data_IF_858413411873
#
_entry.id   IF_858413411873
#
_cell.length_a   1.000
_cell.length_b   1.000
_cell.length_c   1.000
_cell.angle_alpha   90.00
_cell.angle_beta   90.00
_cell.angle_gamma   90.00
#
_symmetry.space_group_name_H-M   'P 1'
#
loop_
_entity.id
_entity.type
_entity.pdbx_description
1 polymer ?
#
# COMPACT_ATOMS: atom_id res chain seq x y z
N UNK A 1 -5.25 -3.10 -2.16
CA UNK A 1 -6.08 -2.11 -3.42
C UNK A 1 -6.65 -3.31 -3.90
N UNK A 2 -6.41 -4.27 -4.75
CA UNK A 2 -7.83 -4.77 -5.44
C UNK A 2 -8.68 -5.40 -4.36
N UNK A 3 -8.56 -5.69 -3.61
CA UNK A 3 -9.92 -6.24 -2.69
C UNK A 3 -10.54 -5.24 -2.06
N UNK A 4 -9.98 -4.00 -1.81
CA UNK A 4 -10.67 -2.71 -1.41
C UNK A 4 -11.66 -2.27 -2.80
N UNK A 5 -11.31 -2.10 -4.11
CA UNK A 5 -11.27 -2.00 -5.52
C UNK A 5 -12.66 -3.23 -5.85
N UNK A 6 -12.87 -4.54 -5.54
CA UNK A 6 -13.32 -5.04 -5.42
C UNK A 6 -14.74 -4.89 -4.81
N UNK A 7 -14.75 -4.72 -3.43
CA UNK A 7 -15.74 -4.66 -2.83
C UNK A 7 -16.49 -3.20 -2.65
N UNK A 8 -15.73 -2.00 -3.19
CA UNK A 8 -16.32 -0.73 -3.66
C UNK A 8 -16.97 -0.57 -4.29
N UNK A 9 -16.24 -1.07 -5.67
CA UNK A 9 -17.17 -1.10 -7.15
C UNK A 9 -18.40 -2.04 -7.00
N UNK A 10 -18.10 -3.47 -6.18
CA UNK A 10 -18.95 -4.35 -5.94
C UNK A 10 -20.49 -3.40 -5.42
N UNK A 11 -20.09 -2.84 -3.97
CA UNK A 11 -21.00 -2.05 -3.73
C UNK A 11 -21.87 -0.94 -4.39
N UNK A 12 -21.16 -0.17 -5.73
CA UNK A 12 -22.00 0.58 -6.66
C UNK A 12 -22.31 -0.06 -7.64
N UNK A 13 -22.49 -1.23 -8.08
CA UNK A 13 -23.24 -2.29 -8.67
C UNK A 13 -24.37 -2.78 -7.56
N UNK A 14 -24.73 -2.58 -6.48
CA UNK A 14 -25.59 -3.12 -5.74
C UNK A 14 -26.69 -1.70 -6.18
N UNK A 15 -26.04 -0.48 -6.52
CA UNK A 15 -27.13 0.86 -6.38
C UNK A 15 -26.58 1.44 -5.07
N UNK A 16 -25.80 1.23 -4.46
CA UNK A 16 -25.04 1.86 -3.83
C UNK A 16 -24.26 3.55 -3.85
N UNK A 17 -24.36 4.43 -2.69
CA UNK A 17 -23.77 5.45 -3.03
C UNK A 17 -22.95 5.92 -2.28
N UNK A 18 -21.07 4.88 -2.39
CA UNK A 18 -20.59 4.80 -1.09
C UNK A 18 -19.92 5.64 -1.09
N UNK A 19 -20.03 7.29 -0.51
CA UNK A 19 -19.16 8.15 -1.20
C UNK A 19 -17.75 8.82 -0.24
N UNK A 20 -17.49 7.81 1.34
CA UNK A 20 -17.11 7.70 2.22
C UNK A 20 -15.92 6.54 1.62
N UNK A 21 -16.27 5.66 1.21
CA UNK A 21 -15.66 4.58 1.15
C UNK A 21 -14.43 4.49 -0.10
N UNK A 22 -15.32 5.20 -1.19
CA UNK A 22 -14.33 6.40 -2.29
C UNK A 22 -13.42 6.66 -1.99
N UNK A 23 -13.94 7.93 -0.86
CA UNK A 23 -12.50 8.60 -0.68
C UNK A 23 -11.78 8.14 0.32
N UNK A 24 -11.78 6.57 0.86
CA UNK A 24 -10.82 5.72 1.97
C UNK A 24 -9.75 5.14 0.69
N UNK A 25 -10.84 4.76 0.00
CA UNK A 25 -10.02 4.03 -1.79
C UNK A 25 -9.23 4.77 -1.74
N UNK A 26 -9.34 6.21 -2.72
CA UNK A 26 -8.74 7.14 -3.14
C UNK A 26 -7.02 7.35 -2.31
N UNK A 27 -7.59 7.85 -1.41
CA UNK A 27 -6.89 8.07 -0.42
C UNK A 27 -5.30 7.37 -0.14
N UNK A 28 -6.18 5.93 0.50
CA UNK A 28 -5.03 4.89 0.62
C UNK A 28 -4.40 4.23 -0.53
N UNK A 29 -5.29 3.82 -1.58
CA UNK A 29 -4.37 3.74 -3.02
C UNK A 29 -3.32 4.41 -3.73
N UNK A 30 -3.55 5.89 -3.79
CA UNK A 30 -2.25 6.44 -3.86
C UNK A 30 -1.29 6.71 -3.72
N UNK A 31 -2.07 6.97 -1.99
CA UNK A 31 -0.42 7.07 -0.96
C UNK A 31 0.52 5.66 -0.79
N UNK A 32 -0.16 4.51 -0.67
CA UNK A 32 0.48 3.14 -1.00
C UNK A 32 1.21 3.00 -1.89
N UNK A 33 0.48 3.85 -3.75
CA UNK A 33 1.07 3.50 -4.93
C UNK A 33 2.38 4.39 -4.84
N UNK A 34 2.36 5.54 -4.16
CA UNK A 34 3.44 6.05 -4.61
C UNK A 34 4.69 5.56 -3.61
N UNK A 35 4.44 5.21 -2.11
CA UNK A 35 5.51 4.26 -1.52
C UNK A 35 5.99 2.83 -2.24
N UNK A 36 5.02 2.10 -3.21
CA UNK A 36 5.61 1.29 -3.56
C UNK A 36 6.49 1.42 -4.90
N UNK A 37 6.47 2.78 -5.69
CA UNK A 37 6.66 2.97 -6.99
C UNK A 37 8.35 3.51 -5.83
N UNK A 38 8.39 4.19 -5.12
CA UNK A 38 9.56 4.54 -4.35
C UNK A 38 10.31 3.21 -4.08
N UNK A 39 10.08 2.48 -3.34
CA UNK A 39 10.70 1.04 -2.93
C UNK A 39 10.90 -0.14 -3.91
N UNK A 40 10.10 -0.12 -5.41
CA UNK A 40 10.05 -0.23 -6.35
C UNK A 40 11.43 -0.02 -7.52
N UNK A 41 11.72 1.64 -7.16
CA UNK A 41 13.12 2.50 -7.39
C UNK A 41 13.98 2.08 -6.49
N UNK A 42 14.03 2.15 -5.29
CA UNK A 42 15.10 1.61 -4.69
C UNK A 42 15.92 0.63 -5.19
N UNK A 43 14.94 -0.59 -5.10
CA UNK A 43 15.60 -1.82 -5.73
C UNK A 43 15.97 -2.16 -7.14
N UNK A 44 15.86 -1.12 -7.92
CA UNK A 44 15.99 -1.11 -9.02
C UNK A 44 17.48 0.04 -9.14
N UNK A 45 18.08 0.41 -7.81
CA UNK A 45 19.23 1.10 -7.91
C UNK A 45 19.22 2.33 -9.09
N UNK A 46 20.13 2.65 -9.98
CA UNK A 46 20.99 3.62 -10.84
C UNK A 46 19.77 3.32 -12.17
N UNK A 47 18.96 1.82 -12.64
CA UNK A 47 18.31 2.29 -13.44
C UNK A 47 16.75 2.46 -13.09
N UNK A 48 16.43 2.83 -12.22
CA UNK A 48 15.08 2.97 -11.52
C UNK A 48 15.20 4.73 -11.54
N UNK A 49 16.45 5.38 -11.40
CA UNK A 49 17.19 6.79 -11.54
C UNK A 49 16.70 7.33 -12.77
N UNK A 50 18.01 6.49 -13.87
CA UNK A 50 17.94 6.93 -15.22
C UNK A 50 16.72 7.09 -16.18
N UNK A 51 16.72 8.24 -16.76
CA UNK A 51 15.36 8.82 -17.50
C UNK A 51 15.38 7.86 -18.45
N UNK A 52 15.32 7.10 -18.96
CA UNK A 52 15.63 6.32 -20.39
C UNK A 52 14.27 5.38 -20.77
N UNK A 53 14.54 4.76 -21.78
CA UNK A 53 13.65 3.49 -22.38
C UNK A 53 12.95 2.71 -21.58
N UNK A 54 14.45 1.64 -20.74
CA UNK A 54 14.30 0.75 -19.82
C UNK A 54 13.58 0.84 -18.67
N UNK A 55 13.29 2.54 -18.31
CA UNK A 55 13.17 2.88 -16.64
C UNK A 55 11.62 2.80 -16.82
N UNK A 56 11.07 1.65 -17.05
CA UNK A 56 9.74 1.47 -16.94
C UNK A 56 8.42 2.21 -14.96
N UNK A 57 9.68 2.43 -14.33
CA UNK A 57 9.18 3.14 -12.81
C UNK A 57 9.04 4.70 -13.16
N UNK A 58 9.92 5.12 -13.60
CA UNK A 58 10.34 6.42 -13.69
C UNK A 58 8.78 7.38 -14.17
N UNK A 59 8.34 7.43 -15.11
CA UNK A 59 6.65 7.78 -15.44
C UNK A 59 5.64 7.52 -14.20
N UNK A 60 5.84 6.60 -13.55
CA UNK A 60 4.83 6.44 -12.54
C UNK A 60 5.02 7.04 -11.46
N UNK A 61 6.19 7.32 -11.09
CA UNK A 61 6.92 8.47 -10.10
C UNK A 61 6.72 9.70 -10.31
N UNK A 62 6.96 10.01 -11.35
CA UNK A 62 6.51 11.87 -12.17
C UNK A 62 4.89 11.99 -11.89
N UNK A 63 4.06 11.13 -11.86
CA UNK A 63 2.62 11.12 -12.07
C UNK A 63 2.06 11.03 -10.64
N UNK A 64 2.51 10.52 -9.87
CA UNK A 64 1.98 9.93 -8.26
C UNK A 64 1.66 11.39 -7.89
N UNK A 65 2.07 12.31 -7.99
CA UNK A 65 1.50 14.00 -7.48
C UNK A 65 0.25 13.98 -7.90
N UNK A 66 -0.33 13.94 -9.21
CA UNK A 66 -1.25 13.63 -10.45
C UNK A 66 -2.01 13.12 -9.22
N UNK A 67 -2.57 11.82 -9.31
CA UNK A 67 -3.08 11.09 -8.32
C UNK A 67 -3.47 11.51 -7.10
N UNK A 68 -2.92 12.43 -6.53
CA UNK A 68 -2.55 12.34 -4.74
C UNK A 68 -3.73 14.14 -4.58
N UNK A 69 -3.11 15.04 -5.88
CA UNK A 69 -3.87 16.27 -6.29
C UNK A 69 -4.87 16.39 -6.52
N UNK A 70 -5.41 15.74 -7.81
CA UNK A 70 -6.28 15.44 -8.51
C UNK A 70 -7.84 14.53 -7.57
N UNK A 71 -8.52 14.93 -8.20
CA UNK A 71 -9.89 14.15 -7.80
C UNK A 71 -10.18 14.68 -6.18
N UNK A 72 -9.36 15.60 -5.42
CA UNK A 72 -9.21 16.08 -4.02
C UNK A 72 -8.10 15.62 -3.27
N UNK A 73 -7.50 16.87 -3.24
CA UNK A 73 -5.89 16.54 -2.43
C UNK A 73 -6.00 15.71 -1.31
N UNK A 74 -5.36 15.01 -1.70
CA UNK A 74 -5.36 13.82 0.13
C UNK A 74 -5.02 13.85 1.33
N UNK A 75 -4.66 15.11 1.63
CA UNK A 75 -4.74 16.38 2.55
C UNK A 75 -6.04 16.61 3.14
N UNK A 76 -7.05 17.15 2.29
CA UNK A 76 -8.28 17.42 2.63
C UNK A 76 -8.97 15.90 2.52
N UNK A 77 -9.29 15.16 1.72
CA UNK A 77 -10.08 13.91 1.88
C UNK A 77 -9.36 13.38 3.42
N UNK A 78 -8.45 13.37 3.91
CA UNK A 78 -8.24 12.56 5.05
C UNK A 78 -8.40 13.22 6.21
N UNK A 79 -8.15 14.62 6.12
CA UNK A 79 -8.37 15.44 7.08
C UNK A 79 -10.06 15.74 7.84
N UNK A 80 -11.07 15.91 6.46
CA UNK A 80 -11.92 16.99 6.36
C UNK A 80 -13.27 15.61 5.66
N UNK A 81 -12.83 14.59 4.57
CA UNK A 81 -13.79 13.98 4.29
C UNK A 81 -14.26 12.87 4.74
N UNK A 82 -13.08 12.18 4.98
CA UNK A 82 -13.58 10.43 5.78
C UNK A 82 -14.19 10.59 6.20
N UNK A 83 -13.93 11.14 7.59
CA UNK A 83 -14.56 11.52 8.60
C UNK A 83 -15.47 12.43 9.04
N UNK A 84 -15.20 13.55 8.86
CA UNK A 84 -16.04 14.40 8.71
C UNK A 84 -17.16 14.75 8.16
N UNK A 85 -17.56 14.38 6.83
CA UNK A 85 -18.74 13.61 6.22
C UNK A 85 -19.34 12.38 6.53
N UNK A 86 -18.63 11.64 7.06
CA UNK A 86 -18.94 10.01 7.27
C UNK A 86 -19.39 10.25 8.25
N UNK A 87 -18.84 11.17 9.55
CA UNK A 87 -19.76 10.98 10.97
C UNK A 87 -21.29 11.22 11.08
N UNK A 88 -21.18 12.23 10.17
CA UNK A 88 -22.67 12.76 10.53
C UNK A 88 -24.07 11.93 9.60
N UNK A 89 -23.63 10.73 8.81
CA UNK A 89 -24.44 10.19 7.75
C UNK A 89 -24.31 8.64 8.07
N UNK A 90 -23.06 8.18 9.47
CA UNK A 90 -22.75 6.93 9.37
C UNK A 90 -23.68 7.01 11.02
N UNK A 91 -23.92 8.17 11.54
CA UNK A 91 -23.90 7.83 13.13
C UNK A 91 -25.72 7.82 13.20
N UNK A 92 -26.09 7.06 13.86
CA UNK A 92 -27.72 6.18 13.78
C UNK A 92 -28.51 7.48 14.50
N UNK A 93 -28.04 8.44 15.51
CA UNK A 93 -28.57 9.53 15.72
C UNK A 93 -28.89 11.08 15.56
N UNK A 94 -27.27 10.97 15.03
CA UNK A 94 -26.61 12.74 14.54
C UNK A 94 -27.57 13.20 13.68
N UNK A 95 -28.12 12.51 12.68
CA UNK A 95 -28.83 12.88 11.41
C UNK A 95 -30.64 13.34 11.70
N UNK A 96 -31.24 12.19 13.14
CA UNK A 96 -32.19 12.59 13.98
C UNK A 96 -32.43 14.11 14.44
N UNK A 97 -31.25 13.90 15.19
CA UNK A 97 -31.12 15.03 15.77
C UNK A 97 -31.09 17.03 15.40
N UNK A 98 -30.23 16.76 14.24
CA UNK A 98 -30.40 17.58 13.04
C UNK A 98 -31.64 18.25 12.24
N UNK A 99 -32.59 17.18 12.18
CA UNK A 99 -33.86 16.83 11.50
C UNK A 99 -35.04 17.55 12.18
N UNK A 100 -34.82 17.41 13.47
CA UNK A 100 -35.88 17.50 15.00
C UNK A 100 -35.80 18.91 14.95
N UNK A 101 -34.09 19.12 14.95
CA UNK A 101 -34.09 20.83 15.04
C UNK A 101 -34.61 21.40 14.23
N UNK A 102 -34.73 21.22 12.88
CA UNK A 102 -35.33 21.56 12.07
C UNK A 102 -36.89 21.99 11.14
N UNK A 103 -37.50 21.16 12.46
CA UNK A 103 -38.96 21.01 12.49
C UNK A 103 -39.85 22.50 12.97
N UNK A 104 -40.72 23.36 12.13
CA UNK A 104 -41.31 24.13 12.61
C UNK A 104 -42.32 23.92 14.02
N UNK A 105 -42.73 22.80 14.42
CA UNK A 105 -43.48 22.46 15.20
C UNK A 105 -42.90 22.29 16.30
N UNK A 106 -42.64 23.40 17.60
CA UNK A 106 -41.77 23.08 18.55
C UNK A 106 -41.91 21.98 19.34
N UNK A 107 -43.08 21.90 19.58
CA UNK A 107 -43.93 20.32 20.77
C UNK A 107 -43.31 19.23 19.76
N UNK A 108 -43.57 19.26 18.59
CA UNK A 108 -43.00 17.64 18.02
C UNK A 108 -42.03 17.68 17.87
N UNK A 109 -41.27 19.04 17.41
CA UNK A 109 -39.28 18.88 17.46
C UNK A 109 -38.73 18.65 18.86
N UNK A 110 -38.93 18.86 20.01
CA UNK A 110 -39.08 18.40 21.29
C UNK A 110 -38.88 17.23 21.86
N UNK A 111 -40.53 16.70 21.50
CA UNK A 111 -40.43 15.64 21.31
C UNK A 111 -39.18 14.19 20.57
N UNK A 112 -38.81 14.94 19.13
CA UNK A 112 -38.49 14.61 18.43
C UNK A 112 -37.11 14.12 18.38
N UNK A 113 -36.75 15.66 19.55
CA UNK A 113 -34.80 15.49 19.80
C UNK A 113 -34.41 14.42 20.82
N UNK A 114 -35.82 14.91 21.72
CA UNK A 114 -35.45 14.32 23.08
C UNK A 114 -35.62 12.55 22.89
N UNK A 115 -36.21 11.98 22.09
CA UNK A 115 -36.08 10.64 21.72
C UNK A 115 -34.63 10.23 21.06
N UNK A 116 -34.42 11.40 19.84
CA UNK A 116 -32.82 11.03 19.61
C UNK A 116 -31.89 11.24 20.52
N UNK A 117 -31.52 12.08 21.54
CA UNK A 117 -30.96 12.32 22.17
C UNK A 117 -30.77 11.24 23.18
N UNK A 118 -31.81 11.18 24.06
CA UNK A 118 -31.49 9.86 25.12
C UNK A 118 -31.47 8.55 24.10
N UNK A 119 -31.70 7.98 23.06
CA UNK A 119 -30.97 6.73 22.14
C UNK A 119 -29.79 7.29 21.98
N UNK A 120 -28.98 8.18 22.25
CA UNK A 120 -27.85 8.41 21.52
C UNK A 120 -26.94 8.22 22.68
N UNK A 121 -27.41 8.84 24.35
CA UNK A 121 -26.61 8.35 25.02
C UNK A 121 -26.67 7.16 25.44
N UNK A 122 -27.98 6.41 25.17
CA UNK A 122 -28.13 4.98 25.92
C UNK A 122 -27.05 4.35 24.72
N UNK A 123 -26.74 4.49 23.41
CA UNK A 123 -25.85 3.99 22.24
C UNK A 123 -24.25 3.91 22.93
N UNK A 124 -24.08 5.63 23.22
CA UNK A 124 -22.64 5.94 24.12
C UNK A 124 -22.62 5.27 25.14
N UNK A 125 -23.13 4.65 26.15
CA UNK A 125 -23.05 4.29 27.32
C UNK A 125 -22.73 2.55 26.90
N UNK A 126 -23.57 2.11 26.05
CA UNK A 126 -23.77 0.83 25.79
C UNK A 126 -22.28 0.40 24.81
N UNK A 127 -21.76 1.78 24.03
CA UNK A 127 -20.26 1.37 23.17
C UNK A 127 -19.25 1.59 24.46
N UNK A 128 -19.52 2.20 25.42
CA UNK A 128 -18.75 2.53 26.39
C UNK A 128 -18.21 1.03 26.90
N UNK A 129 -19.44 0.02 27.84
CA UNK A 129 -18.91 -1.12 28.47
C UNK A 129 -18.73 -2.24 27.41
N UNK A 130 -19.38 -2.10 26.28
CA UNK A 130 -18.92 -2.88 25.09
C UNK A 130 -17.18 -2.62 24.57
N UNK A 131 -16.61 -1.27 24.35
CA UNK A 131 -15.56 -0.92 24.23
C UNK A 131 -14.81 -1.71 25.49
N UNK A 132 -15.05 -1.36 26.65
CA UNK A 132 -14.47 -1.73 27.73
C UNK A 132 -14.05 -3.33 28.10
N UNK A 133 -15.68 -3.58 28.00
CA UNK A 133 -15.32 -5.70 28.02
C UNK A 133 -14.03 -6.18 26.86
N UNK A 134 -14.22 -5.46 25.54
CA UNK A 134 -13.57 -5.86 24.46
C UNK A 134 -12.26 -5.52 24.60
N UNK A 135 -11.76 -4.45 25.60
CA UNK A 135 -10.67 -4.11 25.73
C UNK A 135 -9.80 -4.75 26.64
N UNK A 136 -10.78 -5.31 27.71
CA UNK A 136 -10.45 -6.04 29.14
C UNK A 136 -9.89 -7.57 28.51
N UNK A 137 -10.79 -8.12 27.45
CA UNK A 137 -10.25 -8.64 26.98
C UNK A 137 -9.77 -9.60 26.00
N UNK A 138 -9.18 -8.67 25.45
CA UNK A 138 -8.59 -8.35 24.05
C UNK A 138 -9.06 -8.99 23.15
N UNK A 139 -10.43 -8.78 23.10
CA UNK A 139 -11.67 -9.18 22.10
C UNK A 139 -11.86 -10.52 21.84
N UNK A 140 -11.16 -11.49 22.99
CA UNK A 140 -11.04 -12.47 22.51
C UNK A 140 -13.06 -14.01 22.35
N UNK A 141 -13.28 -12.97 23.72
CA UNK A 141 -14.89 -13.62 23.38
C UNK A 141 -15.70 -13.06 22.74
N UNK A 142 -15.15 -12.10 21.63
CA UNK A 142 -15.93 -11.62 20.18
C UNK A 142 -16.39 -12.48 19.64
N UNK A 143 -17.61 -12.58 18.89
CA UNK A 143 -18.15 -13.50 17.57
C UNK A 143 -16.83 -13.15 16.08
N UNK A 144 -16.70 -14.32 16.19
CA UNK A 144 -15.86 -14.46 14.70
C UNK A 144 -16.54 -15.63 13.13
N UNK A 145 -16.95 -14.99 13.00
CA UNK A 145 -17.75 -15.58 11.32
C UNK A 145 -16.98 -17.05 10.86
N UNK A 146 -15.61 -17.13 11.35
CA UNK A 146 -15.09 -18.64 10.77
C UNK A 146 -14.07 -18.78 12.08
N UNK A 147 -14.07 -20.04 12.17
CA UNK A 147 -12.69 -20.57 13.17
C UNK A 147 -11.56 -20.92 12.75
N UNK A 148 -10.85 -20.12 12.17
CA UNK A 148 -9.72 -20.56 11.23
C UNK A 148 -8.62 -19.54 12.10
N UNK A 149 -7.58 -19.48 10.94
CA UNK A 149 -6.00 -18.28 11.23
C UNK A 149 -7.05 -17.07 11.56
N UNK A 150 -7.83 -16.51 10.52
CA UNK A 150 -8.48 -15.26 10.49
C UNK A 150 -9.35 -14.67 11.53
N UNK A 151 -9.72 -15.42 12.27
CA UNK A 151 -10.98 -15.55 13.59
C UNK A 151 -10.40 -14.25 14.46
N UNK A 152 -8.82 -14.40 14.63
CA UNK A 152 -8.17 -12.91 15.57
C UNK A 152 -8.44 -12.08 14.86
N UNK A 153 -8.72 -11.45 13.73
CA UNK A 153 -8.67 -10.29 13.11
C UNK A 153 -10.26 -9.89 13.12
N UNK A 154 -10.90 -11.02 13.32
CA UNK A 154 -12.46 -10.17 12.93
C UNK A 154 -12.69 -10.14 14.54
N UNK A 155 -11.81 -10.68 15.73
CA UNK A 155 -12.52 -10.55 16.72
C UNK A 155 -11.60 -8.80 17.41
N UNK A 156 -10.52 -8.69 16.64
CA UNK A 156 -9.77 -7.44 17.18
C UNK A 156 -10.46 -6.29 16.17
N UNK A 157 -11.23 -6.58 14.95
CA UNK A 157 -11.81 -5.47 14.17
C UNK A 157 -13.05 -5.29 14.95
N UNK A 158 -14.03 -6.31 15.63
CA UNK A 158 -15.07 -6.14 16.61
C UNK A 158 -14.43 -5.24 17.82
N UNK A 159 -13.24 -5.01 18.12
CA UNK A 159 -12.84 -4.38 19.40
C UNK A 159 -12.63 -2.95 19.02
N UNK A 160 -11.58 -3.07 17.64
CA UNK A 160 -11.33 -1.47 17.41
C UNK A 160 -12.41 -0.72 16.99
N UNK A 161 -13.99 -1.69 16.02
CA UNK A 161 -15.01 -1.30 15.70
C UNK A 161 -15.83 -0.09 16.87
N UNK A 162 -16.06 -1.32 18.19
CA UNK A 162 -16.61 -0.56 19.35
C UNK A 162 -15.52 0.68 19.93
N UNK A 163 -14.06 0.74 19.96
CA UNK A 163 -13.14 1.47 20.41
C UNK A 163 -13.94 3.26 19.45
N UNK A 164 -13.95 3.06 18.11
CA UNK A 164 -14.43 3.96 17.21
C UNK A 164 -15.19 4.42 17.51
N UNK A 165 -16.11 3.74 17.47
CA UNK A 165 -18.26 4.66 17.61
C UNK A 165 -17.76 5.29 19.19
N UNK A 166 -17.47 4.83 20.35
CA UNK A 166 -17.25 5.38 21.44
C UNK A 166 -16.61 6.75 21.05
N UNK A 167 -15.19 6.38 20.43
CA UNK A 167 -14.72 7.54 20.03
C UNK A 167 -14.91 8.42 19.16
N UNK A 168 -15.96 8.04 18.45
CA UNK A 168 -16.88 9.09 17.25
C UNK A 168 -18.00 9.64 18.71
N UNK A 169 -18.90 9.59 19.31
CA UNK A 169 -19.54 9.74 20.20
C UNK A 169 -18.60 10.39 20.82
N UNK A 170 -17.61 10.50 21.80
CA UNK A 170 -16.91 11.53 22.88
C UNK A 170 -16.61 12.80 22.18
N UNK A 171 -15.95 12.31 20.71
CA UNK A 171 -15.54 13.53 19.58
C UNK A 171 -16.43 14.62 20.15
N UNK A 172 -17.85 14.12 19.45
CA UNK A 172 -19.04 14.60 19.07
C UNK A 172 -19.48 15.37 20.25
N UNK A 173 -19.70 14.86 21.41
CA UNK A 173 -20.05 15.15 22.70
C UNK A 173 -19.28 16.54 23.35
N UNK A 174 -18.01 16.08 23.08
CA UNK A 174 -17.07 17.20 23.49
C UNK A 174 -16.59 18.49 22.55
N UNK A 175 -16.58 17.95 21.43
CA UNK A 175 -16.07 18.99 20.45
C UNK A 175 -17.23 19.75 19.54
N UNK A 176 -18.56 19.25 19.33
CA UNK A 176 -19.49 19.55 19.01
C UNK A 176 -19.30 20.04 17.26
N UNK A 177 -19.91 21.27 17.20
CA UNK A 177 -19.10 21.59 16.04
C UNK A 177 -18.19 22.27 15.48
N UNK A 178 -17.66 22.35 16.34
CA UNK A 178 -15.70 22.21 16.21
C UNK A 178 -14.87 21.43 15.93
N UNK A 179 -15.58 20.20 15.80
CA UNK A 179 -15.30 18.86 14.83
C UNK A 179 -14.33 18.91 13.76
N UNK A 180 -15.34 20.00 12.90
CA UNK A 180 -14.91 20.08 11.50
C UNK A 180 -13.70 21.10 11.81
N UNK A 181 -13.23 21.55 12.52
CA UNK A 181 -11.64 22.62 12.58
C UNK A 181 -11.20 21.99 13.22
N UNK A 182 -11.51 20.67 14.09
CA UNK A 182 -10.23 20.29 14.47
C UNK A 182 -9.48 19.18 13.43
N UNK A 183 -9.38 19.50 12.63
CA UNK A 183 -8.98 18.57 11.27
C UNK A 183 -8.08 17.58 11.37
N UNK A 184 -6.94 17.47 12.82
CA UNK A 184 -5.94 16.65 12.89
C UNK A 184 -6.94 15.39 13.56
N UNK A 185 -8.08 15.51 14.58
CA UNK A 185 -8.70 14.54 15.25
C UNK A 185 -9.40 13.67 14.58
N UNK A 186 -10.34 14.33 13.51
CA UNK A 186 -11.37 14.51 12.38
C UNK A 186 -10.03 12.87 11.19
N UNK A 187 -8.76 13.33 11.25
CA UNK A 187 -7.96 12.61 10.37
C UNK A 187 -7.65 10.96 11.18
N UNK A 188 -6.96 11.66 12.30
CA UNK A 188 -6.85 10.23 13.10
C UNK A 188 -8.26 8.87 12.86
N UNK A 189 -9.21 10.05 13.64
CA UNK A 189 -10.65 8.96 13.14
C UNK A 189 -10.74 7.94 11.84
N UNK A 190 -10.66 8.93 11.19
CA UNK A 190 -10.35 8.59 9.32
C UNK A 190 -9.55 7.28 9.23
N UNK A 191 -8.14 7.68 9.77
CA UNK A 191 -7.43 6.65 9.68
C UNK A 191 -7.59 5.46 10.57
N UNK A 192 -8.37 5.20 11.69
CA UNK A 192 -9.26 4.18 12.37
C UNK A 192 -10.19 3.17 11.24
N UNK A 193 -11.28 4.82 10.85
CA UNK A 193 -11.91 3.76 10.25
C UNK A 193 -11.27 3.07 8.92
N UNK A 194 -10.37 4.00 8.51
CA UNK A 194 -10.08 3.55 6.89
C UNK A 194 -9.54 1.89 6.80
N UNK A 195 -8.30 1.62 8.21
CA UNK A 195 -7.94 0.25 8.07
C UNK A 195 -8.60 -1.01 8.54
N UNK A 196 -10.26 0.10 9.34
CA UNK A 196 -11.21 -1.60 9.73
C UNK A 196 -11.46 -1.69 8.21
N UNK A 197 -11.86 -0.67 7.45
CA UNK A 197 -12.72 -0.82 5.98
C UNK A 197 -11.35 -1.66 5.22
N UNK A 198 -10.29 -1.36 5.07
CA UNK A 198 -9.38 -2.21 4.07
C UNK A 198 -8.86 -3.89 4.86
N UNK A 199 -9.22 -3.83 6.36
CA UNK A 199 -9.08 -4.86 6.66
C UNK A 199 -10.21 -5.72 6.35
N UNK A 200 -11.80 -5.27 6.44
CA UNK A 200 -12.91 -6.14 6.48
C UNK A 200 -12.89 -6.28 4.60
N UNK A 201 -11.90 -5.96 3.90
CA UNK A 201 -12.26 -6.14 2.29
C UNK A 201 -11.45 -6.62 2.28
N UNK A 202 -10.23 -7.38 2.66
CA UNK A 202 -8.92 -8.15 2.85
C UNK A 202 -9.64 -9.09 3.33
N UNK A 203 -10.12 -9.40 4.01
CA UNK A 203 -11.05 -10.67 4.60
C UNK A 203 -12.53 -11.15 3.88
N UNK A 204 -13.08 -10.28 3.26
CA UNK A 204 -14.15 -10.56 2.65
C UNK A 204 -13.29 -10.70 1.01
N UNK A 205 -12.13 -10.58 0.36
CA UNK A 205 -12.13 -10.82 -0.79
C UNK A 205 -11.23 -12.54 -0.20
N UNK A 206 -10.96 -12.56 0.77
CA UNK A 206 -10.41 -13.88 1.22
C UNK A 206 -11.37 -15.10 1.49
N UNK A 207 -12.57 -14.81 1.78
CA UNK A 207 -13.61 -15.61 1.89
C UNK A 207 -14.18 -15.57 0.21
N UNK A 208 -14.48 -14.67 -0.27
CA UNK A 208 -15.09 -15.12 -1.57
C UNK A 208 -14.78 -15.63 -2.71
N UNK A 209 -12.84 -15.58 -2.70
CA UNK A 209 -11.89 -16.63 -3.45
C UNK A 209 -11.99 -17.79 -3.19
N UNK A 210 -12.90 -18.57 -1.81
CA UNK A 210 -12.69 -19.79 -0.92
C UNK A 210 -11.62 -20.11 -0.33
N UNK A 211 -11.37 -19.56 0.65
CA UNK A 211 -10.33 -19.07 1.61
C UNK A 211 -9.01 -19.77 1.43
N UNK A 212 -8.04 -19.44 0.25
CA UNK A 212 -6.84 -20.52 -0.60
C UNK A 212 -5.76 -20.70 0.80
N UNK A 213 -5.42 -21.61 1.35
CA UNK A 213 -4.81 -21.48 2.55
C UNK A 213 -3.40 -21.05 2.05
N UNK A 214 -2.53 -21.05 0.30
CA UNK A 214 -1.58 -20.32 0.20
C UNK A 214 -1.65 -18.58 -0.23
N UNK A 215 -2.93 -18.26 0.17
CA UNK A 215 -3.11 -16.73 -0.06
C UNK A 215 -3.45 -16.09 1.99
N UNK A 216 -3.16 -17.14 2.67
CA UNK A 216 -3.32 -16.90 4.45
C UNK A 216 -1.59 -16.12 4.53
N UNK A 217 -0.77 -16.30 4.12
CA UNK A 217 0.52 -15.17 4.51
C UNK A 217 -0.14 -13.45 4.09
N UNK A 218 -0.31 -13.57 3.14
CA UNK A 218 -0.69 -11.91 2.42
C UNK A 218 -2.11 -11.65 3.28
N UNK A 219 -2.98 -12.64 3.38
CA UNK A 219 -4.07 -12.05 4.48
C UNK A 219 -3.40 -11.71 6.36
N UNK A 220 -2.77 -12.28 6.50
CA UNK A 220 -2.36 -12.09 7.44
C UNK A 220 -1.48 -11.23 7.35
N UNK A 221 -0.75 -10.86 6.70
CA UNK A 221 0.36 -9.22 6.55
C UNK A 221 -0.29 -8.37 6.61
N UNK A 222 -1.41 -8.68 5.45
CA UNK A 222 -2.25 -7.34 5.51
C UNK A 222 -3.11 -6.67 6.07
N UNK A 223 -3.90 -7.60 7.21
CA UNK A 223 -4.54 -7.39 8.45
C UNK A 223 -3.46 -7.12 9.93
N UNK A 224 -2.78 -7.79 9.87
CA UNK A 224 -1.96 -7.14 11.26
C UNK A 224 -0.95 -5.54 11.00
N UNK A 225 -0.80 -5.39 9.19
CA UNK A 225 0.12 -4.23 9.04
C UNK A 225 -1.27 -3.09 9.23
N UNK A 226 -2.79 -3.49 8.87
CA UNK A 226 -3.58 -2.77 8.46
C UNK A 226 -3.91 -2.15 10.50
N UNK A 227 -4.37 -3.36 11.38
CA UNK A 227 -4.46 -3.10 13.06
C UNK A 227 -3.49 -2.57 13.83
N UNK A 228 -2.39 -2.38 13.25
CA UNK A 228 -1.46 -1.92 13.56
C UNK A 228 -1.30 -0.45 14.00
N UNK A 229 -1.72 -0.19 12.57
CA UNK A 229 -1.93 1.31 11.81
C UNK A 229 -3.01 1.96 12.71
N UNK A 230 -3.96 1.12 12.77
CA UNK A 230 -5.29 1.90 13.69
C UNK A 230 -5.10 1.24 14.79
N UNK A 231 -4.39 0.94 15.58
CA UNK A 231 -3.86 1.10 17.08
C UNK A 231 -2.95 2.53 16.80
N UNK A 232 -2.00 2.42 16.16
CA UNK A 232 -1.55 3.65 16.28
C UNK A 232 -2.03 4.87 16.37
N UNK A 233 -3.12 5.28 15.26
CA UNK A 233 -4.13 6.21 15.22
C UNK A 233 -4.83 6.69 16.32
N UNK A 234 -5.42 5.56 17.10
CA UNK A 234 -6.03 5.51 18.28
C UNK A 234 -4.87 6.37 19.00
N UNK A 235 -4.07 5.45 19.09
CA UNK A 235 -2.84 5.57 20.24
C UNK A 235 -2.82 7.72 20.34
N UNK A 236 -2.26 7.88 19.28
CA UNK A 236 -2.35 9.39 18.75
C UNK A 236 -3.33 10.05 18.85
N UNK A 237 -4.51 9.59 18.89
CA UNK A 237 -6.34 10.19 19.02
C UNK A 237 -5.85 10.55 20.72
N UNK A 238 -5.73 9.62 21.50
CA UNK A 238 -5.66 9.88 22.68
C UNK A 238 -4.70 10.69 23.40
N UNK A 239 -3.60 10.34 22.95
CA UNK A 239 -2.44 11.74 23.47
C UNK A 239 -2.89 13.29 22.97
N UNK A 240 -3.39 13.11 22.08
CA UNK A 240 -3.50 14.21 21.52
C UNK A 240 -5.14 15.10 21.42
N UNK A 241 -5.99 14.67 22.81
CA UNK A 241 -7.39 14.57 22.88
C UNK A 241 -7.57 16.48 23.21
N UNK A 242 -8.52 17.17 23.01
CA UNK A 242 -8.21 18.55 23.28
C UNK A 242 -8.35 18.58 24.86
N UNK A 243 -9.22 17.52 25.32
CA UNK A 243 -9.59 17.30 26.77
C UNK A 243 -8.41 15.82 27.14
N UNK A 244 -7.77 16.61 27.96
CA UNK A 244 -6.20 15.60 28.34
C UNK A 244 -7.23 14.68 29.67
N UNK A 245 -7.73 15.03 30.18
CA UNK A 245 -8.42 14.21 31.38
C UNK A 245 -8.93 13.25 30.32
N UNK A 246 -10.21 13.89 29.36
CA UNK A 246 -11.21 12.98 28.72
C UNK A 246 -10.14 11.79 27.86
N UNK A 247 -9.03 12.13 27.31
CA UNK A 247 -7.67 11.08 26.48
C UNK A 247 -7.32 10.35 27.27
N UNK A 248 -7.18 10.37 28.46
CA UNK A 248 -6.27 9.95 29.51
C UNK A 248 -7.31 8.46 30.00
N UNK A 249 -8.45 8.86 30.21
CA UNK A 249 -9.65 8.04 30.77
C UNK A 249 -9.91 6.88 29.64
N UNK A 250 -9.92 7.91 28.44
CA UNK A 250 -10.36 6.94 27.15
C UNK A 250 -9.23 6.03 27.17
N UNK A 251 -8.08 6.38 26.80
CA UNK A 251 -7.05 5.95 27.09
C UNK A 251 -6.74 4.54 27.87
N UNK A 252 -7.28 4.38 29.18
CA UNK A 252 -7.09 3.46 29.96
C UNK A 252 -8.45 2.62 29.86
N UNK A 253 -9.18 3.05 29.03
CA UNK A 253 -10.39 2.03 28.55
C UNK A 253 -9.77 1.35 27.63
N UNK A 254 -9.34 2.05 26.45
CA UNK A 254 -9.30 1.17 25.02
C UNK A 254 -8.24 0.33 25.49
N UNK A 255 -6.95 0.82 25.66
CA UNK A 255 -5.77 0.18 26.18
C UNK A 255 -5.58 -0.27 27.75
N UNK A 256 -6.44 -1.45 28.36
CA UNK A 256 -6.29 -1.47 29.78
C UNK A 256 -4.38 -2.13 30.27
N UNK A 257 -4.33 -3.09 29.16
CA UNK A 257 -2.38 -3.24 29.28
C UNK A 257 -1.74 -2.50 27.94
N UNK A 258 -1.90 -1.22 27.80
CA UNK A 258 -1.36 -0.75 26.34
C UNK A 258 -2.02 -1.28 25.06
N UNK A 259 -0.68 -0.65 23.95
CA UNK A 259 -0.54 -1.48 22.97
C UNK A 259 -0.16 -2.96 22.66
N UNK A 260 -1.00 -3.91 22.30
CA UNK A 260 -1.25 -5.25 22.48
C UNK A 260 -0.69 -5.85 20.83
N UNK A 261 -1.03 -5.48 19.97
CA UNK A 261 -1.08 -5.46 18.58
C UNK A 261 0.44 -5.00 17.92
N UNK A 262 1.34 -5.86 17.63
CA UNK A 262 2.42 -5.71 17.02
C UNK A 262 2.18 -5.71 14.99
N UNK A 263 2.95 -5.40 14.35
CA UNK A 263 2.92 -5.57 12.94
C UNK A 263 3.47 -6.83 12.49
N UNK A 264 3.28 -7.19 11.46
CA UNK A 264 3.67 -8.63 10.90
C UNK A 264 4.99 -9.01 11.12
N UNK A 265 5.49 -10.11 11.69
CA UNK A 265 6.57 -10.99 11.94
C UNK A 265 7.21 -10.99 11.13
N UNK A 266 8.71 -11.01 10.93
CA UNK A 266 9.79 -11.11 10.04
C UNK A 266 9.40 -12.34 9.43
N UNK A 267 8.86 -13.42 10.27
CA UNK A 267 8.43 -14.75 9.38
C UNK A 267 7.30 -14.27 8.47
N UNK A 268 6.34 -13.75 8.32
CA UNK A 268 5.08 -13.39 7.79
C UNK A 268 5.57 -12.63 6.53
N UNK A 269 6.62 -11.89 7.07
CA UNK A 269 7.19 -10.99 5.86
C UNK A 269 8.07 -11.47 4.89
N UNK A 270 8.97 -12.39 5.48
CA UNK A 270 9.97 -13.73 4.83
C UNK A 270 8.81 -14.14 3.76
N UNK A 271 7.74 -14.95 4.48
CA UNK A 271 6.48 -15.80 3.61
C UNK A 271 6.36 -14.88 1.95
N UNK A 272 5.78 -14.01 2.68
CA UNK A 272 5.12 -12.92 1.25
C UNK A 272 6.37 -12.62 0.65
N UNK A 273 7.80 -12.10 0.57
CA UNK A 273 8.58 -12.12 -0.33
C UNK A 273 9.10 -13.01 -1.05
N UNK A 274 8.60 -14.24 -0.41
CA UNK A 274 9.08 -15.27 -1.22
C UNK A 274 7.79 -15.49 -2.03
N UNK A 275 6.66 -15.67 -2.09
CA UNK A 275 5.09 -15.70 -2.85
C UNK A 275 5.80 -14.62 -3.83
N UNK A 276 6.23 -13.66 -3.67
CA UNK A 276 6.25 -12.70 -4.53
C UNK A 276 7.54 -12.66 -5.39
N UNK A 277 8.13 -13.81 -4.80
CA UNK A 277 9.74 -13.67 -6.09
C UNK A 277 9.48 -15.24 -6.65
N UNK A 278 8.39 -16.66 -5.90
CA UNK A 278 8.45 -17.25 -6.90
C UNK A 278 7.22 -17.59 -7.66
N UNK A 279 7.26 -18.17 -8.64
CA UNK A 279 5.53 -18.24 -9.67
C UNK A 279 4.86 -19.34 -8.82
N UNK A 280 3.92 -18.90 -8.46
CA UNK A 280 2.94 -19.55 -7.85
C UNK A 280 1.53 -19.46 -7.92
N UNK A 281 0.27 -19.89 -7.39
CA UNK A 281 -0.99 -19.23 -7.98
C UNK A 281 -1.51 -18.46 -6.91
N UNK A 282 -0.76 -18.13 -5.42
CA UNK A 282 -1.18 -17.14 -4.82
C UNK A 282 -0.45 -15.68 -5.68
N UNK A 283 0.73 -16.02 -6.11
CA UNK A 283 1.20 -14.73 -6.80
C UNK A 283 0.35 -14.17 -8.06
N UNK A 284 -0.23 -15.09 -9.17
CA UNK A 284 -0.62 -15.14 -10.21
C UNK A 284 -2.23 -14.63 -9.82
N UNK A 285 -2.88 -15.11 -8.56
CA UNK A 285 -4.10 -14.58 -8.41
C UNK A 285 -4.03 -13.00 -7.98
N UNK A 286 -2.85 -12.73 -7.39
CA UNK A 286 -2.69 -11.41 -6.81
C UNK A 286 -2.28 -10.27 -7.98
N UNK A 287 -1.88 -10.63 -8.95
CA UNK A 287 -1.43 -10.13 -10.35
C UNK A 287 -2.37 -10.43 -11.55
N UNK A 288 -3.31 -10.83 -11.30
CA UNK A 288 -4.44 -11.34 -12.08
C UNK A 288 -5.02 -10.32 -13.04
N UNK A 289 -4.68 -9.14 -12.77
CA UNK A 289 -5.12 -7.72 -13.54
C UNK A 289 -3.88 -7.23 -14.33
N UNK A 290 -2.71 -7.74 -14.25
CA UNK A 290 -1.24 -7.26 -14.68
C UNK A 290 -1.80 -7.98 -15.85
N UNK A 291 -1.01 -6.79 -16.95
CA UNK A 291 -0.66 -7.25 -18.02
C UNK A 291 0.65 -7.56 -18.43
N UNK A 292 0.68 -8.94 -18.47
CA UNK A 292 2.40 -9.98 -18.41
C UNK A 292 2.83 -10.51 -19.52
N UNK A 293 2.33 -10.04 -20.53
CA UNK A 293 2.67 -10.45 -22.06
C UNK A 293 3.74 -9.87 -22.40
N UNK A 294 4.88 -11.14 -22.73
CA UNK A 294 5.97 -10.58 -23.63
C UNK A 294 6.47 -10.34 -24.48
N UNK A 295 6.07 -9.06 -24.77
CA UNK A 295 5.90 -8.50 -26.48
C UNK A 295 6.87 -7.07 -26.40
N UNK A 296 7.49 -6.65 -27.76
CA UNK A 296 7.53 -5.30 -27.96
C UNK A 296 6.79 -4.18 -27.06
N UNK A 297 7.86 -3.59 -26.15
CA UNK A 297 7.36 -2.11 -25.89
C UNK A 297 6.71 -2.96 -24.15
N UNK A 298 6.34 -4.12 -24.14
CA UNK A 298 6.07 -4.39 -22.42
C UNK A 298 6.92 -4.93 -22.07
N UNK A 299 7.75 -4.00 -20.70
CA UNK A 299 8.71 -3.83 -20.01
C UNK A 299 8.12 -4.97 -18.70
N UNK A 300 7.13 -5.02 -18.61
CA UNK A 300 6.32 -5.72 -16.97
C UNK A 300 6.32 -7.09 -17.77
N UNK A 301 5.77 -7.40 -19.08
CA UNK A 301 5.93 -9.21 -19.38
C UNK A 301 7.48 -9.73 -19.64
N UNK A 302 8.74 -8.38 -20.26
CA UNK A 302 9.57 -8.86 -20.83
C UNK A 302 10.29 -9.25 -19.10
N UNK A 303 10.11 -8.73 -17.69
CA UNK A 303 10.39 -8.95 -16.76
C UNK A 303 10.03 -10.16 -15.98
N UNK A 304 8.96 -10.32 -16.09
CA UNK A 304 8.22 -11.87 -15.42
C UNK A 304 8.83 -12.86 -16.55
N UNK A 305 9.05 -12.64 -17.95
CA UNK A 305 9.72 -13.60 -18.77
C UNK A 305 11.08 -13.96 -18.25
N UNK A 306 12.19 -12.86 -17.81
CA UNK A 306 13.48 -12.99 -17.21
C UNK A 306 13.29 -13.98 -15.97
N UNK A 307 12.33 -13.48 -15.07
CA UNK A 307 12.34 -14.31 -13.98
C UNK A 307 12.42 -16.08 -14.29
N UNK A 308 11.06 -16.43 -15.05
CA UNK A 308 11.27 -17.81 -15.51
C UNK A 308 12.51 -18.36 -16.44
N UNK A 309 12.98 -17.54 -16.77
CA UNK A 309 14.18 -18.17 -17.70
C UNK A 309 15.42 -18.09 -16.44
N UNK A 310 15.72 -16.91 -15.60
CA UNK A 310 16.66 -17.56 -14.56
C UNK A 310 16.23 -18.66 -13.60
N UNK A 311 15.20 -19.01 -13.18
CA UNK A 311 14.55 -19.86 -12.21
C UNK A 311 14.80 -21.50 -13.07
N UNK A 312 14.60 -21.51 -14.24
CA UNK A 312 15.09 -22.30 -14.81
C UNK A 312 16.46 -22.69 -15.63
N UNK A 313 17.47 -21.91 -15.64
CA UNK A 313 18.98 -21.56 -15.11
C UNK A 313 19.26 -22.04 -13.78
N UNK A 314 18.99 -21.86 -12.60
CA UNK A 314 19.13 -22.17 -11.34
C UNK A 314 19.25 -23.59 -11.38
N UNK A 315 19.34 -24.84 -11.96
CA UNK A 315 19.35 -26.31 -11.79
C UNK A 315 20.71 -26.51 -12.57
N UNK A 316 20.54 -25.48 -13.69
CA UNK A 316 21.82 -25.93 -14.37
C UNK A 316 23.22 -25.52 -14.53
N UNK A 317 23.00 -24.13 -13.46
CA UNK A 317 24.21 -23.15 -12.96
C UNK A 317 24.62 -24.31 -11.36
N UNK A 318 23.67 -24.95 -11.13
CA UNK A 318 24.11 -25.61 -9.92
C UNK A 318 24.91 -26.88 -10.72
N UNK A 319 24.57 -27.67 -11.60
CA UNK A 319 25.01 -29.27 -12.68
C UNK A 319 26.63 -28.51 -12.34
N UNK A 320 26.81 -27.15 -13.30
CA UNK A 320 27.87 -27.11 -13.71
C UNK A 320 29.03 -26.46 -12.67
N UNK A 321 28.51 -25.68 -11.58
CA UNK A 321 29.15 -25.41 -10.65
C UNK A 321 29.67 -26.66 -9.56
N UNK A 322 29.12 -27.75 -10.00
CA UNK A 322 29.26 -28.75 -8.84
C UNK A 322 30.14 -29.95 -9.76
N UNK A 323 30.27 -30.02 -11.62
CA UNK A 323 31.17 -30.60 -12.34
C UNK A 323 32.47 -29.74 -12.08
N UNK A 324 32.60 -28.54 -12.15
CA UNK A 324 33.62 -27.66 -11.81
C UNK A 324 34.25 -27.69 -10.81
N UNK A 325 33.36 -28.56 -9.84
CA UNK A 325 34.10 -28.10 -8.24
C UNK A 325 34.67 -26.73 -7.81
N UNK A 326 33.85 -25.62 -8.44
CA UNK A 326 34.22 -24.46 -7.83
C UNK A 326 32.51 -24.15 -7.34
N UNK A 327 33.14 -22.55 -6.54
CA UNK A 327 31.59 -21.69 -6.10
C UNK A 327 31.94 -20.83 -7.21
N UNK A 328 31.53 -20.64 -8.56
CA UNK A 328 30.82 -19.80 -9.46
C UNK A 328 29.81 -19.05 -9.21
N UNK A 329 30.01 -17.77 -9.53
CA UNK A 329 29.29 -16.66 -9.29
C UNK A 329 28.06 -17.07 -9.99
N UNK A 330 26.91 -16.59 -9.48
CA UNK A 330 25.76 -16.62 -10.41
C UNK A 330 25.34 -15.31 -11.34
N UNK A 331 26.52 -15.21 -12.36
CA UNK A 331 26.51 -13.46 -12.63
C UNK A 331 27.61 -14.24 -14.26
N UNK A 332 27.49 -13.75 -15.09
CA UNK A 332 27.50 -13.98 -16.57
C UNK A 332 27.40 -15.36 -17.03
N UNK A 333 25.89 -15.61 -16.87
CA UNK A 333 26.27 -17.29 -17.11
C UNK A 333 25.93 -17.90 -18.61
N UNK A 334 26.51 -17.28 -19.58
CA UNK A 334 27.24 -17.56 -21.18
C UNK A 334 28.74 -17.96 -20.92
N UNK A 335 29.11 -17.53 -19.47
CA UNK A 335 30.84 -18.62 -19.03
C UNK A 335 30.12 -19.78 -18.41
N UNK A 336 29.28 -19.93 -17.99
CA UNK A 336 28.94 -20.88 -17.01
C UNK A 336 28.32 -21.62 -18.12
N UNK A 337 27.76 -21.56 -18.91
CA UNK A 337 27.07 -22.64 -20.31
C UNK A 337 28.72 -22.70 -20.92
N UNK A 338 29.52 -21.81 -21.48
CA UNK A 338 30.57 -22.53 -22.02
C UNK A 338 31.75 -23.56 -21.55
N UNK A 339 31.59 -23.20 -19.88
CA UNK A 339 32.33 -24.07 -19.30
C UNK A 339 31.73 -25.36 -19.42
N UNK A 340 30.25 -25.45 -18.92
CA UNK A 340 29.33 -26.98 -19.13
C UNK A 340 29.89 -27.75 -20.27
N UNK A 341 29.75 -27.09 -21.04
CA UNK A 341 29.99 -27.48 -22.32
C UNK A 341 30.96 -28.07 -22.51
N UNK A 342 32.25 -27.70 -22.16
CA UNK A 342 33.89 -27.89 -22.36
C UNK A 342 33.65 -29.18 -21.17
N UNK A 343 33.12 -29.20 -20.08
CA UNK A 343 32.95 -30.45 -19.09
C UNK A 343 31.77 -31.67 -19.45
N UNK A 344 31.74 -31.46 -20.42
CA UNK A 344 30.33 -32.32 -21.36
C UNK A 344 29.30 -32.74 -20.15
N UNK A 345 28.99 -31.94 -19.40
CA UNK A 345 27.96 -31.75 -18.08
C UNK A 345 26.56 -31.12 -19.01
N UNK A 346 26.22 -30.38 -19.66
CA UNK A 346 25.07 -29.78 -20.24
C UNK A 346 25.19 -29.76 -21.67
N UNK A 347 24.04 -29.88 -22.18
CA UNK A 347 23.93 -30.30 -23.44
C UNK A 347 23.78 -28.46 -24.32
N UNK A 348 23.84 -28.42 -25.75
CA UNK A 348 23.86 -27.17 -26.51
C UNK A 348 22.64 -26.46 -26.40
N UNK A 349 21.05 -26.63 -26.14
CA UNK A 349 19.95 -26.41 -25.46
C UNK A 349 19.99 -26.05 -24.09
N UNK A 350 20.75 -26.42 -23.48
CA UNK A 350 20.77 -26.41 -21.80
C UNK A 350 22.05 -25.03 -21.84
N UNK A 351 22.84 -24.90 -22.80
CA UNK A 351 23.52 -23.85 -22.49
C UNK A 351 22.88 -22.49 -23.22
N UNK A 352 21.78 -22.55 -24.46
CA UNK A 352 21.12 -21.85 -24.60
C UNK A 352 20.55 -21.22 -23.98
N UNK A 353 19.67 -21.98 -22.86
CA UNK A 353 18.70 -21.29 -21.72
C UNK A 353 19.75 -20.45 -21.01
N UNK A 354 20.99 -21.00 -20.35
CA UNK A 354 22.20 -19.92 -19.69
C UNK A 354 21.94 -18.70 -20.50
N UNK A 355 22.17 -19.01 -21.65
CA UNK A 355 22.67 -17.22 -22.44
C UNK A 355 21.17 -16.81 -22.90
N UNK A 356 20.55 -17.09 -23.02
CA UNK A 356 18.93 -16.25 -22.39
C UNK A 356 18.74 -15.99 -21.14
N UNK A 357 19.22 -16.39 -19.98
CA UNK A 357 19.12 -16.27 -18.71
C UNK A 357 20.01 -14.80 -18.28
N UNK A 358 21.20 -14.98 -18.84
CA UNK A 358 22.27 -13.98 -18.79
C UNK A 358 21.86 -12.81 -19.59
N UNK A 359 21.29 -12.99 -20.90
CA UNK A 359 20.79 -11.62 -21.51
C UNK A 359 19.72 -10.93 -20.83
N UNK A 360 18.68 -11.60 -20.56
CA UNK A 360 17.46 -11.29 -19.38
C UNK A 360 18.05 -10.60 -18.08
N UNK A 361 19.00 -11.35 -17.75
CA UNK A 361 19.48 -10.62 -16.36
C UNK A 361 20.33 -8.95 -16.71
N UNK A 362 21.16 -9.02 -17.74
CA UNK A 362 21.55 -7.68 -18.55
C UNK A 362 20.42 -7.04 -18.51
N UNK A 363 19.18 -6.96 -19.21
CA UNK A 363 18.35 -6.15 -19.14
C UNK A 363 17.86 -5.48 -18.17
N UNK A 364 17.42 -6.47 -16.96
CA UNK A 364 17.16 -6.19 -16.15
C UNK A 364 17.79 -4.96 -15.00
N UNK A 365 18.93 -5.47 -15.21
CA UNK A 365 20.11 -4.30 -13.92
C UNK A 365 20.69 -3.41 -14.97
N UNK A 366 20.57 -3.49 -16.30
CA UNK A 366 21.74 -2.37 -17.37
C UNK A 366 20.44 -1.15 -17.20
N UNK A 367 21.73 0.21 -16.81
CA UNK A 367 21.11 1.14 -16.97
C UNK A 367 21.21 1.62 -18.13
N UNK A 368 20.02 2.52 -18.55
CA UNK A 368 20.19 3.27 -19.95
C UNK A 368 21.05 4.34 -19.90
N UNK A 369 22.63 4.14 -20.96
CA UNK A 369 23.33 5.26 -21.10
C UNK A 369 23.25 5.82 -22.02
N UNK A 370 23.76 7.38 -22.57
CA UNK A 370 22.90 8.16 -23.39
C UNK A 370 24.47 8.67 -23.46
N UNK A 371 24.68 8.69 -25.11
CA UNK A 371 25.52 9.43 -25.78
C UNK A 371 25.62 11.19 -25.28
N UNK A 372 26.79 11.81 -25.07
CA UNK A 372 26.45 13.50 -25.30
C UNK A 372 25.60 14.24 -25.60
N UNK A 373 25.60 13.94 -27.17
CA UNK A 373 24.57 14.42 -28.09
C UNK A 373 23.27 13.94 -28.05
N UNK A 374 22.95 12.48 -27.34
CA UNK A 374 21.61 12.45 -27.64
C UNK A 374 20.37 13.30 -26.50
N UNK A 375 21.17 13.95 -25.38
CA UNK A 375 20.54 14.90 -24.32
C UNK A 375 20.80 16.34 -24.94
N UNK A 376 21.69 16.92 -26.22
CA UNK A 376 22.02 17.91 -26.49
C UNK A 376 20.66 18.70 -26.77
N UNK A 377 19.97 20.02 -25.79
CA UNK A 377 18.94 20.53 -26.59
C UNK A 377 18.84 21.29 -28.10
N UNK A 378 20.02 21.55 -28.39
CA UNK A 378 20.58 21.71 -29.91
C UNK A 378 21.48 21.14 -30.61
N UNK A 379 21.65 19.59 -31.41
CA UNK A 379 22.67 18.78 -31.95
C UNK A 379 23.13 20.04 -33.31
N UNK A 380 23.29 21.24 -33.42
CA UNK A 380 23.68 22.32 -34.23
C UNK A 380 25.22 22.68 -33.45
N UNK A 381 24.82 22.67 -31.77
CA UNK A 381 26.28 23.29 -30.96
C UNK A 381 27.65 22.20 -31.04
N UNK A 382 27.37 20.84 -30.96
CA UNK A 382 28.12 19.84 -31.27
C UNK A 382 29.27 20.17 -32.11
N UNK A 383 29.10 20.54 -33.19
CA UNK A 383 30.02 20.78 -33.58
C UNK A 383 31.18 21.83 -33.83
N UNK A 384 30.62 22.47 -32.16
CA UNK A 384 31.59 23.50 -32.19
C UNK A 384 32.69 22.71 -31.14
N UNK A 385 34.06 23.34 -31.33
CA UNK A 385 35.35 22.45 -30.58
C UNK A 385 34.93 23.13 -29.48
N UNK A 386 35.55 22.10 -27.99
CA UNK A 386 34.58 22.47 -26.65
C UNK A 386 35.65 24.00 -26.44
N UNK A 387 34.96 24.48 -25.72
CA UNK A 387 35.61 25.79 -24.84
C UNK A 387 37.04 25.40 -25.14
N UNK A 388 37.69 24.66 -24.54
CA UNK A 388 39.56 24.40 -24.45
C UNK A 388 40.12 24.32 -25.96
N UNK A 389 39.56 23.35 -26.70
CA UNK A 389 39.82 23.02 -27.80
C UNK A 389 40.00 24.54 -28.92
N UNK A 390 38.88 25.22 -28.88
CA UNK A 390 39.00 26.68 -29.46
C UNK A 390 39.73 27.58 -29.27
N UNK A 391 39.91 27.60 -27.38
CA UNK A 391 41.15 28.75 -27.16
C UNK A 391 42.47 28.09 -27.45
N UNK A 392 42.78 27.09 -27.10
CA UNK A 392 44.27 26.04 -27.74
C UNK A 392 44.30 26.28 -28.91
N UNK A 393 43.92 26.33 -29.61
CA UNK A 393 43.99 26.68 -31.38
C UNK A 393 43.86 27.87 -31.84
N UNK A 394 43.05 29.38 -31.21
CA UNK A 394 43.46 30.85 -31.06
C UNK A 394 44.81 30.99 -30.66
N UNK A 395 45.28 29.99 -29.50
CA UNK A 395 46.96 30.23 -28.51
C UNK A 395 47.65 29.92 -29.98
N UNK A 396 47.63 28.65 -30.50
CA UNK A 396 48.51 28.30 -31.49
C UNK A 396 48.79 29.26 -32.52
N UNK A 397 47.61 29.72 -33.22
CA UNK A 397 47.59 30.24 -33.92
C UNK A 397 47.89 31.98 -34.10
N UNK A 398 48.37 32.44 -32.67
CA UNK A 398 48.93 33.36 -31.98
C UNK A 398 49.94 33.39 -32.13
N UNK A 399 50.65 32.25 -31.41
CA UNK A 399 52.44 31.72 -31.51
C UNK A 399 52.80 31.12 -32.66
N UNK A 400 51.93 31.21 -33.63
CA UNK A 400 52.67 30.93 -35.10
C UNK A 400 53.00 32.21 -35.83
N UNK A 401 52.20 33.37 -35.17
CA UNK A 401 51.94 35.33 -36.22
C UNK A 401 52.68 35.77 -35.14
N UNK A 402 53.45 35.29 -34.09
CA UNK A 402 54.89 35.96 -33.16
C UNK A 402 56.02 35.57 -34.17
#
# INVERSE_FOLDING_TARGET
ADASTTMSVGAIDLGEKPSVISAITKYHMTERMRTAINDAMDVHGGKGICMGPNNYLARGYQGAPVAITVEGANILTRNMIIYGQGAIRCHPYVLAELQAAQMDDEGAAVTAFDKAVFGHIGFAISNFFRTFWLSLTGGMFSHAPYNDATAKYYKQMNRFSAAMALMSDVAMATLGGDLKRRERISARLGDILSMLYLTSAVLKRFNDEGRQVQDLPLVQWACEDNLAKAQLALDELFDNFPNRAVGVVLKRVVFPWGRTLRKASDKVEHQVARIMQTPCEARSRLGLHLYLTDEPGNQLGRIEQVLLDILAAEPLFDKVSKAANKRLPFYRLHEVADLGLELGVISQEEAAKLRLAEEGRLFVINVDDFEPDYLAADNSLTQQPNGAEALNEQQSKKTKAA
#
